data_IF_989869782240
#
_entry.id   IF_989869782240
#
_cell.length_a   1.000
_cell.length_b   1.000
_cell.length_c   1.000
_cell.angle_alpha   90.00
_cell.angle_beta   90.00
_cell.angle_gamma   90.00
#
_symmetry.space_group_name_H-M   'P 1'
#
loop_
_entity.id
_entity.type
_entity.pdbx_description
1 polymer ?
#
# COMPACT_ATOMS: atom_id res chain seq x y z
N UNK A 1 -14.04 -3.62 6.98
CA UNK A 1 -12.68 -2.71 5.77
C UNK A 1 -13.45 -1.45 5.68
N UNK A 2 -14.52 -1.07 5.10
CA UNK A 2 -15.20 0.01 5.04
C UNK A 2 -15.15 0.57 5.82
N UNK A 3 -15.32 0.55 7.04
CA UNK A 3 -15.35 1.66 8.18
C UNK A 3 -13.84 2.42 8.52
N UNK A 4 -12.55 1.40 8.01
CA UNK A 4 -11.06 1.89 7.93
C UNK A 4 -11.30 3.26 6.91
N UNK A 5 -11.66 2.73 6.11
CA UNK A 5 -11.56 3.84 4.33
C UNK A 5 -12.23 5.22 5.04
N UNK A 6 -13.65 4.44 5.61
CA UNK A 6 -14.01 6.18 6.27
C UNK A 6 -13.99 6.83 7.48
N UNK A 7 -13.01 6.65 7.88
CA UNK A 7 -12.22 7.40 9.29
C UNK A 7 -11.72 9.08 8.34
N UNK A 8 -12.31 9.74 9.64
CA UNK A 8 -12.20 11.35 8.82
C UNK A 8 -10.50 11.11 9.05
N UNK A 9 -10.20 12.11 7.74
CA UNK A 9 -8.72 12.25 6.96
C UNK A 9 -8.21 11.60 6.06
N UNK A 10 -8.61 10.13 6.16
CA UNK A 10 -8.56 9.07 4.98
C UNK A 10 -9.36 8.89 3.49
N UNK A 11 -10.31 9.61 3.69
CA UNK A 11 -10.76 10.42 2.50
C UNK A 11 -10.29 10.87 1.22
N UNK A 12 -9.55 11.57 2.13
CA UNK A 12 -8.45 12.84 1.22
C UNK A 12 -7.35 11.74 0.95
N UNK A 13 -6.96 10.63 1.62
CA UNK A 13 -5.32 10.15 1.26
C UNK A 13 -5.60 9.13 0.34
N UNK A 14 -6.57 8.36 0.32
CA UNK A 14 -7.01 7.19 -0.60
C UNK A 14 -8.36 6.89 -1.36
N UNK A 15 -9.18 8.18 -1.33
CA UNK A 15 -10.62 8.01 -1.78
C UNK A 15 -11.39 6.89 -1.27
N UNK A 16 -12.42 7.07 -1.69
CA UNK A 16 -13.60 5.82 -1.31
C UNK A 16 -13.55 4.86 -1.97
N UNK A 17 -13.82 3.91 -1.96
CA UNK A 17 -14.41 2.52 -2.45
C UNK A 17 -15.63 2.32 -2.16
N UNK A 18 -16.69 2.03 -3.03
CA UNK A 18 -18.56 1.53 -3.15
C UNK A 18 -17.91 -0.09 -2.13
N UNK A 19 -18.75 -0.56 -1.75
CA UNK A 19 -18.50 -1.77 -1.33
C UNK A 19 -18.56 -3.03 -2.11
N UNK A 20 -19.31 -2.13 -3.43
CA UNK A 20 -19.43 -3.29 -4.88
C UNK A 20 -18.28 -3.37 -5.36
N UNK A 21 -17.27 -2.21 -5.41
CA UNK A 21 -15.77 -2.04 -5.44
C UNK A 21 -15.08 -3.05 -4.97
N UNK A 22 -14.86 -2.81 -3.44
CA UNK A 22 -15.02 -3.85 -2.53
C UNK A 22 -14.88 -5.46 -2.95
N UNK A 23 -16.15 -5.84 -3.09
CA UNK A 23 -16.65 -6.96 -3.34
C UNK A 23 -15.94 -7.29 -4.66
N UNK A 24 -16.40 -6.61 -5.83
CA UNK A 24 -15.13 -6.61 -7.47
C UNK A 24 -13.70 -7.12 -6.92
N UNK A 25 -12.93 -6.23 -5.82
CA UNK A 25 -11.49 -6.33 -5.77
C UNK A 25 -11.20 -7.85 -5.02
N UNK A 26 -12.03 -8.27 -4.01
CA UNK A 26 -11.88 -9.49 -3.42
C UNK A 26 -12.57 -10.75 -4.50
N UNK A 27 -12.83 -10.55 -5.35
CA UNK A 27 -13.09 -11.83 -6.54
C UNK A 27 -12.22 -11.81 -7.19
N UNK A 28 -11.09 -10.90 -7.76
CA UNK A 28 -10.38 -10.55 -8.84
C UNK A 28 -9.09 -11.77 -8.33
N UNK A 29 -8.26 -12.41 -8.98
CA UNK A 29 -7.39 -13.07 -8.19
C UNK A 29 -5.87 -12.93 -8.80
N UNK A 30 -6.03 -11.75 -8.91
CA UNK A 30 -4.75 -10.98 -9.41
C UNK A 30 -4.32 -9.62 -8.44
N UNK A 31 -5.94 -9.44 -7.48
CA UNK A 31 -5.72 -8.71 -6.22
C UNK A 31 -5.90 -9.23 -4.85
N UNK A 32 -5.40 -8.58 -4.10
CA UNK A 32 -5.33 -9.26 -3.02
C UNK A 32 -5.53 -8.02 -1.49
N UNK A 33 -6.42 -8.44 -0.20
CA UNK A 33 -6.65 -7.57 0.77
C UNK A 33 -6.02 -8.13 2.10
N UNK A 34 -5.38 -7.23 2.31
CA UNK A 34 -4.90 -8.08 3.38
C UNK A 34 -4.81 -6.96 4.58
N UNK A 35 -5.76 -7.16 5.66
CA UNK A 35 -6.29 -6.81 6.54
C UNK A 35 -5.63 -7.55 7.75
N UNK A 36 -4.81 -5.85 8.45
CA UNK A 36 -4.96 -5.85 10.03
C UNK A 36 -6.19 -5.59 10.96
N UNK A 37 -6.05 -6.95 12.18
CA UNK A 37 -7.02 -6.70 13.48
C UNK A 37 -6.46 -6.84 14.52
N UNK A 38 -6.54 -6.19 15.30
CA UNK A 38 -6.40 -6.43 16.82
C UNK A 38 -6.64 -7.59 17.51
N UNK A 39 -6.30 -8.29 18.17
CA UNK A 39 -6.34 -8.71 19.29
C UNK A 39 -7.79 -8.82 19.57
N UNK A 40 -8.55 -7.50 19.74
CA UNK A 40 -10.22 -8.36 19.65
C UNK A 40 -10.96 -8.47 18.66
N UNK A 41 -10.79 -8.30 17.38
CA UNK A 41 -10.82 -8.74 15.98
C UNK A 41 -11.32 -7.25 15.42
N UNK A 42 -11.04 -6.06 16.04
CA UNK A 42 -10.79 -4.99 15.43
C UNK A 42 -10.16 -4.29 14.14
N UNK A 43 -11.10 -3.86 12.86
CA UNK A 43 -9.99 -3.96 11.73
C UNK A 43 -8.72 -2.37 12.17
N UNK A 44 -7.51 -2.62 11.55
CA UNK A 44 -6.92 -1.48 12.09
C UNK A 44 -6.32 -1.17 10.57
N UNK A 45 -6.42 -1.70 9.68
CA UNK A 45 -6.25 -1.19 8.24
C UNK A 45 -6.23 -2.34 7.42
N UNK A 46 -5.44 -1.85 5.75
CA UNK A 46 -5.65 -2.82 5.08
C UNK A 46 -4.58 -2.56 3.87
N UNK A 47 -3.91 -3.16 3.27
CA UNK A 47 -3.14 -3.17 2.19
C UNK A 47 -3.75 -3.94 1.18
N UNK A 48 -4.06 -3.47 -0.17
CA UNK A 48 -4.40 -3.78 -1.35
C UNK A 48 -3.71 -3.85 -2.31
N UNK A 49 -2.98 -5.06 -2.79
CA UNK A 49 -2.13 -5.68 -3.81
C UNK A 49 -2.75 -6.13 -4.91
N UNK A 50 -2.13 -5.78 -6.29
CA UNK A 50 -2.48 -5.91 -7.50
C UNK A 50 -1.62 -5.98 -8.25
N UNK A 51 -1.88 -6.92 -9.24
CA UNK A 51 -1.06 -7.40 -10.17
C UNK A 51 0.00 -8.60 -9.52
N UNK A 52 -0.96 -9.33 -8.81
CA UNK A 52 -0.33 -10.84 -8.39
C UNK A 52 0.42 -11.43 -9.23
N UNK A 53 0.39 -11.90 -10.23
CA UNK A 53 0.04 -12.58 -11.47
C UNK A 53 1.35 -12.01 -12.54
N UNK A 54 1.77 -10.81 -12.14
CA UNK A 54 2.72 -10.19 -13.58
C UNK A 54 4.06 -11.38 -13.79
N UNK A 55 4.17 -11.35 -14.87
CA UNK A 55 5.37 -11.88 -15.70
C UNK A 55 6.62 -11.58 -15.11
N UNK A 56 5.98 -10.04 -14.42
CA UNK A 56 8.05 -9.69 -14.21
C UNK A 56 8.45 -9.69 -12.65
N UNK A 57 7.08 -10.94 -12.16
CA UNK A 57 7.51 -10.28 -10.69
C UNK A 57 7.59 -9.07 -9.99
N UNK A 58 6.89 -8.16 -10.59
CA UNK A 58 6.33 -6.87 -9.78
C UNK A 58 4.82 -6.62 -8.98
N UNK A 59 4.83 -6.66 -8.32
CA UNK A 59 3.79 -6.58 -7.42
C UNK A 59 3.69 -5.15 -6.90
N UNK A 60 2.13 -4.72 -7.64
CA UNK A 60 2.26 -3.07 -6.83
C UNK A 60 0.89 -2.72 -5.80
N UNK A 61 1.57 -2.56 -4.99
CA UNK A 61 0.21 -1.82 -3.61
C UNK A 61 -0.57 -0.61 -4.02
N UNK A 62 -1.95 -0.92 -4.18
CA UNK A 62 -2.55 0.18 -4.75
C UNK A 62 -3.45 1.00 -3.54
N UNK A 63 -3.22 0.53 -2.25
CA UNK A 63 -3.77 1.05 -1.34
C UNK A 63 -3.47 0.69 0.31
N UNK A 64 -3.12 2.01 0.84
CA UNK A 64 -2.18 1.42 2.48
C UNK A 64 -3.55 2.31 3.50
N UNK A 65 -4.54 1.74 3.80
CA UNK A 65 -5.00 2.35 4.91
C UNK A 65 -5.10 1.94 6.58
N UNK A 66 -4.93 2.80 7.55
CA UNK A 66 -4.40 2.52 8.88
C UNK A 66 -5.43 3.55 9.24
N UNK A 67 -5.96 2.68 9.97
CA UNK A 67 -7.37 3.22 11.09
C UNK A 67 -6.98 3.94 12.32
N UNK A 68 -5.74 3.97 13.05
CA UNK A 68 -4.76 4.61 13.90
C UNK A 68 -2.82 5.00 13.83
N UNK A 69 -3.14 5.89 12.75
CA UNK A 69 -1.69 6.05 11.86
C UNK A 69 -0.85 6.48 13.06
N UNK A 70 -1.26 6.86 14.00
CA UNK A 70 -0.11 7.35 15.54
C UNK A 70 0.55 6.39 16.52
N UNK A 71 0.18 5.33 16.20
CA UNK A 71 0.55 4.14 17.20
C UNK A 71 1.45 3.41 16.49
N UNK A 72 1.86 3.30 14.99
CA UNK A 72 3.11 2.73 14.68
C UNK A 72 2.24 1.50 14.26
N UNK A 73 0.98 1.25 14.06
CA UNK A 73 0.03 0.12 13.17
C UNK A 73 0.59 0.50 12.06
N UNK A 74 1.01 1.16 11.15
CA UNK A 74 0.95 0.96 9.89
C UNK A 74 2.63 0.45 9.21
N UNK A 75 3.19 0.81 10.54
CA UNK A 75 4.67 -0.13 10.62
C UNK A 75 4.21 -1.52 10.60
N UNK A 76 3.49 -1.85 11.47
CA UNK A 76 3.73 -3.25 11.99
C UNK A 76 2.70 -3.79 10.77
N UNK A 77 1.64 -3.37 9.89
CA UNK A 77 0.43 -3.93 9.37
C UNK A 77 1.69 -4.04 8.05
N UNK A 78 2.43 -2.95 7.46
CA UNK A 78 3.33 -3.30 6.02
C UNK A 78 3.98 -4.39 6.57
N UNK A 79 4.80 -4.64 7.88
CA UNK A 79 5.97 -5.86 7.68
C UNK A 79 5.21 -7.22 7.79
N UNK A 80 3.63 -7.45 8.20
CA UNK A 80 2.77 -8.53 7.60
C UNK A 80 2.88 -8.27 6.51
N UNK A 81 2.09 -7.53 5.37
CA UNK A 81 1.98 -7.51 4.34
C UNK A 81 3.03 -7.90 3.39
N UNK A 82 3.95 -7.26 3.59
CA UNK A 82 5.51 -7.43 2.93
C UNK A 82 5.79 -8.98 3.00
N UNK A 83 5.75 -9.15 4.19
CA UNK A 83 6.01 -10.34 4.53
C UNK A 83 5.44 -11.66 3.79
N UNK A 84 4.21 -11.73 3.82
CA UNK A 84 3.47 -12.46 3.24
C UNK A 84 3.71 -12.25 1.72
N UNK A 85 3.81 -11.09 1.19
CA UNK A 85 3.71 -11.21 -0.49
C UNK A 85 5.07 -12.06 -0.70
N UNK A 86 6.47 -10.87 -0.09
CA UNK A 86 7.51 -11.87 -0.45
C UNK A 86 7.54 -13.13 -0.31
N UNK A 87 6.86 -13.46 0.33
CA UNK A 87 6.88 -15.28 0.72
C UNK A 87 5.61 -16.13 0.50
N UNK A 88 4.67 -15.56 -0.26
CA UNK A 88 3.56 -15.97 -0.69
C UNK A 88 3.54 -15.84 -2.27
N UNK A 89 3.68 -14.87 -2.90
CA UNK A 89 3.89 -14.73 -3.81
C UNK A 89 5.34 -14.74 -4.49
N UNK A 90 5.07 -14.39 -5.99
CA UNK A 90 6.27 -15.13 -6.67
C UNK A 90 7.17 -13.64 -6.80
N UNK A 91 6.36 -12.29 -5.83
CA UNK A 91 7.02 -10.80 -6.25
C UNK A 91 8.59 -11.04 -6.04
N UNK A 92 9.02 -10.42 -6.86
CA UNK A 92 10.75 -9.86 -6.52
C UNK A 92 10.97 -8.34 -6.39
N UNK A 93 9.71 -7.62 -6.86
CA UNK A 93 9.94 -5.70 -6.46
C UNK A 93 8.37 -5.98 -6.32
N UNK A 94 8.50 -4.73 -5.34
CA UNK A 94 7.15 -4.48 -4.65
C UNK A 94 7.31 -2.97 -4.95
N UNK A 95 6.18 -2.24 -5.37
CA UNK A 95 6.53 -0.70 -6.10
C UNK A 95 4.98 0.06 -5.26
N UNK A 96 4.80 1.27 -5.31
CA UNK A 96 3.76 1.83 -5.01
C UNK A 96 3.71 3.56 -5.03
N UNK A 97 3.34 4.31 -5.20
CA UNK A 97 3.46 5.32 -4.96
C UNK A 97 2.90 6.44 -4.15
N UNK A 98 2.86 7.91 -3.37
CA UNK A 98 2.65 8.39 -2.93
C UNK A 98 2.55 10.08 -3.47
N UNK A 99 1.43 10.76 -2.51
CA UNK A 99 2.22 12.23 -3.06
C UNK A 99 3.09 12.81 -2.30
N UNK A 100 3.50 13.55 -3.34
CA UNK A 100 4.79 14.49 -2.65
C UNK A 100 5.03 14.82 -1.15
N UNK A 101 3.58 15.42 -0.94
CA UNK A 101 3.37 16.24 0.20
C UNK A 101 2.77 15.11 1.55
N UNK A 102 2.60 13.95 1.32
CA UNK A 102 2.80 12.85 1.92
C UNK A 102 3.80 12.31 2.98
N UNK A 103 4.44 12.93 3.60
CA UNK A 103 5.86 12.72 4.35
C UNK A 103 5.60 11.73 5.13
N UNK A 104 4.12 11.63 5.49
CA UNK A 104 4.39 10.63 6.91
C UNK A 104 4.07 8.85 6.03
N UNK A 105 3.71 9.21 4.77
CA UNK A 105 3.41 7.62 4.09
C UNK A 105 5.12 7.86 3.88
N UNK A 106 5.76 8.62 2.74
CA UNK A 106 7.21 9.02 2.63
C UNK A 106 8.42 8.34 3.57
N UNK A 107 7.87 8.64 5.02
CA UNK A 107 8.89 8.24 6.14
C UNK A 107 8.62 6.75 6.45
N UNK A 108 7.20 6.38 6.30
CA UNK A 108 6.84 4.90 6.51
C UNK A 108 7.74 3.87 5.41
N UNK A 109 7.26 4.52 4.44
CA UNK A 109 7.59 3.25 3.01
C UNK A 109 9.55 3.55 3.26
N UNK A 110 10.06 4.48 3.41
CA UNK A 110 11.25 4.88 4.21
C UNK A 110 12.41 3.43 4.81
N UNK A 111 11.14 3.56 5.86
CA UNK A 111 11.63 2.95 6.87
C UNK A 111 11.96 1.58 6.99
N UNK A 112 10.97 0.92 5.94
CA UNK A 112 10.64 -0.56 5.54
C UNK A 112 11.71 -0.55 4.85
N UNK A 113 12.07 0.37 4.06
CA UNK A 113 13.55 -0.13 3.30
C UNK A 113 13.01 0.57 1.81
N UNK A 114 12.14 1.01 1.43
CA UNK A 114 11.86 1.03 0.19
C UNK A 114 12.60 2.57 -0.37
N UNK A 115 13.00 3.01 -1.32
CA UNK A 115 14.26 3.61 -2.27
C UNK A 115 12.93 4.10 -3.15
N UNK A 116 13.32 5.35 -3.43
CA UNK A 116 12.78 6.11 -4.27
C UNK A 116 13.19 5.99 -5.70
N UNK A 117 12.54 6.23 -6.65
CA UNK A 117 12.66 5.37 -8.03
C UNK A 117 12.64 7.13 -9.04
N UNK A 118 12.09 8.15 -8.44
CA UNK A 118 11.58 8.85 -9.14
C UNK A 118 10.43 9.45 -9.02
N UNK A 119 9.87 10.70 -9.83
CA UNK A 119 8.75 11.27 -10.07
C UNK A 119 8.18 11.22 -10.97
N UNK A 120 6.84 10.89 -11.11
CA UNK A 120 5.69 10.91 -12.17
C UNK A 120 5.34 12.38 -12.35
N UNK A 121 5.79 12.62 -12.84
CA UNK A 121 5.25 14.13 -13.62
C UNK A 121 3.57 14.02 -14.13
N UNK A 122 2.75 14.86 -13.52
CA UNK A 122 1.42 15.18 -13.84
C UNK A 122 0.77 13.88 -13.58
N UNK A 123 1.16 12.77 -12.88
CA UNK A 123 0.48 11.17 -13.01
C UNK A 123 -0.66 11.28 -12.29
N UNK A 124 -1.18 12.49 -11.23
CA UNK A 124 -2.06 12.78 -10.11
C UNK A 124 -3.02 13.70 -10.40
N UNK A 125 -4.52 12.87 -10.45
CA UNK A 125 -5.22 13.97 -10.60
C UNK A 125 -6.42 13.93 -11.71
N UNK A 126 -7.85 14.67 -11.98
CA UNK A 126 -8.77 13.67 -12.52
C UNK A 126 -9.47 14.78 -13.91
N UNK A 127 -8.46 16.41 -13.34
CA UNK A 127 -8.54 17.11 -14.82
C UNK A 127 -6.99 17.52 -15.29
N UNK A 128 -7.16 18.00 -16.50
CA UNK A 128 -6.25 18.98 -16.95
C UNK A 128 -5.00 19.82 -16.34
N UNK A 129 -6.46 20.66 -15.60
CA UNK A 129 -6.13 22.01 -15.03
C UNK A 129 -5.66 21.66 -13.22
N UNK A 130 -5.92 20.74 -12.57
CA UNK A 130 -5.45 20.13 -11.57
C UNK A 130 -4.91 18.87 -11.16
N UNK A 131 -3.57 18.85 -12.15
CA UNK A 131 -2.56 18.01 -12.32
C UNK A 131 -1.25 18.11 -11.07
N UNK A 132 -1.39 16.75 -10.08
CA UNK A 132 -0.15 16.81 -9.07
C UNK A 132 0.68 15.38 -9.73
N UNK A 133 2.04 15.62 -9.49
CA UNK A 133 3.19 14.19 -9.63
C UNK A 133 2.86 13.32 -8.30
N UNK A 134 3.57 11.95 -8.50
CA UNK A 134 3.56 11.37 -7.94
C UNK A 134 4.85 10.89 -7.16
N UNK A 135 5.70 10.38 -6.26
CA UNK A 135 6.57 9.10 -5.88
C UNK A 135 6.66 8.45 -5.95
N UNK A 136 7.27 7.65 -6.82
CA UNK A 136 7.52 6.21 -6.98
C UNK A 136 8.43 5.62 -6.11
N UNK A 137 8.08 4.52 -5.24
CA UNK A 137 9.27 3.89 -4.66
C UNK A 137 8.85 2.45 -4.84
N UNK A 138 10.44 1.54 -4.27
CA UNK A 138 10.31 0.33 -4.31
C UNK A 138 10.96 -0.26 -3.48
N UNK A 139 10.94 -2.04 -3.13
CA UNK A 139 11.45 -2.42 -2.39
C UNK A 139 11.77 -3.92 -3.01
N UNK A 140 12.92 -4.38 -3.21
CA UNK A 140 12.79 -5.47 -3.79
C UNK A 140 13.27 -6.34 -3.07
N UNK A 141 13.30 -8.29 -3.23
CA UNK A 141 13.15 -8.94 -2.48
C UNK A 141 14.37 -9.23 -1.45
N UNK A 142 15.96 -9.13 -1.94
CA UNK A 142 16.83 -9.34 -1.34
C UNK A 142 16.90 -8.08 -0.51
N UNK A 143 16.69 -6.82 -0.62
CA UNK A 143 17.00 -6.07 0.36
C UNK A 143 15.99 -6.04 1.32
N UNK A 144 14.35 -6.42 0.91
CA UNK A 144 13.96 -7.47 2.26
C UNK A 144 14.83 -8.43 2.97
N UNK A 145 15.02 -9.39 2.48
CA UNK A 145 15.79 -10.54 3.31
C UNK A 145 16.71 -10.03 4.21
N UNK A 146 17.73 -9.05 3.40
CA UNK A 146 18.69 -8.58 4.08
C UNK A 146 18.40 -7.95 5.74
N UNK A 147 17.50 -6.88 5.43
CA UNK A 147 16.30 -6.29 6.46
C UNK A 147 15.84 -7.21 7.80
N UNK A 148 15.29 -8.27 7.25
CA UNK A 148 14.90 -9.34 8.36
C UNK A 148 15.11 -10.18 8.57
N UNK A 149 16.67 -10.04 7.95
CA UNK A 149 17.52 -11.69 8.43
C UNK A 149 18.43 -10.86 9.22
N UNK A 150 18.61 -9.87 9.25
CA UNK A 150 19.75 -9.50 10.30
C UNK A 150 19.16 -9.06 11.51
#
# INVERSE_FOLDING_TARGET
MMSAERQPGYDLLVGRFSAAEHLANLNDPAKAYRIAVSPGGEPLGFVLFRDINDPQDNLYIKRVVVAAPEKGTGTAMMRLALTWAFTTTSAYRIWLTHIPNNRRAHALYSKLGFQQEGVLRGAYGHRQDQRGDLVQMSLLKPEWDSVTSG
#
